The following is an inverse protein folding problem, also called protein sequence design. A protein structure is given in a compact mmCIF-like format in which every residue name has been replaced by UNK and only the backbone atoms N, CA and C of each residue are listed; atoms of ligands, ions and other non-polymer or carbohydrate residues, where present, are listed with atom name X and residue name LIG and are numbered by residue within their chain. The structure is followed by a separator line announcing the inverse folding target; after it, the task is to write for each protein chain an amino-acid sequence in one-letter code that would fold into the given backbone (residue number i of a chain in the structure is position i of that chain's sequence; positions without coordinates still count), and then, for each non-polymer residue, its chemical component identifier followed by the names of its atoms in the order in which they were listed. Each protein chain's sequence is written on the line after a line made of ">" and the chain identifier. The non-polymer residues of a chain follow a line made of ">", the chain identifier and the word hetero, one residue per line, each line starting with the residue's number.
data_IF_185784443424
#
_entry.id   IF_185784443424
#
_cell.length_a   1.000
_cell.length_b   1.000
_cell.length_c   1.000
_cell.angle_alpha   90.00
_cell.angle_beta   90.00
_cell.angle_gamma   90.00
#
_symmetry.space_group_name_H-M   'P 1'
#
loop_
_entity.id
_entity.type
_entity.pdbx_description
1 polymer ?
#
# COMPACT_ATOMS: atom_id res chain seq x y z
N UNK A 1 30.02 34.61 6.05
CA UNK A 1 29.36 34.95 4.91
C UNK A 1 28.11 34.47 4.89
N UNK A 2 27.74 36.00 4.75
CA UNK A 2 25.96 36.02 4.99
C UNK A 2 25.69 35.29 3.32
N UNK A 3 24.33 34.18 3.04
CA UNK A 3 23.89 33.76 2.08
C UNK A 3 22.77 35.03 1.62
N UNK A 4 22.81 35.60 0.38
CA UNK A 4 21.90 36.83 -0.17
C UNK A 4 20.39 36.17 0.16
N UNK A 5 19.63 37.51 0.71
CA UNK A 5 18.29 37.45 0.43
C UNK A 5 17.63 36.43 -1.06
N UNK A 6 18.33 36.21 -1.90
CA UNK A 6 17.81 36.29 -3.07
C UNK A 6 18.05 34.42 -3.09
N UNK A 7 19.18 34.20 -2.42
CA UNK A 7 19.21 32.36 -2.21
C UNK A 7 18.19 31.62 -1.20
N UNK A 8 18.16 32.24 -0.75
CA UNK A 8 16.87 31.99 0.50
C UNK A 8 15.16 31.95 0.22
N UNK A 9 15.03 33.04 -0.81
CA UNK A 9 14.04 33.06 -1.56
C UNK A 9 13.76 31.57 -2.34
N UNK A 10 14.94 31.41 -3.33
CA UNK A 10 15.06 30.10 -4.23
C UNK A 10 15.18 28.95 -3.59
N UNK A 11 15.97 28.96 -2.50
CA UNK A 11 15.81 27.59 -1.79
C UNK A 11 14.08 27.41 -0.98
N UNK A 12 13.43 28.68 -0.81
CA UNK A 12 12.26 28.27 0.00
C UNK A 12 11.08 27.89 -1.32
N UNK A 13 11.59 28.95 -2.68
CA UNK A 13 10.63 28.28 -4.12
C UNK A 13 10.93 26.85 -4.26
N UNK A 14 12.06 26.11 -4.16
CA UNK A 14 12.24 24.94 -4.49
C UNK A 14 11.83 24.34 -3.41
N UNK A 15 11.89 24.39 -2.32
CA UNK A 15 11.29 23.37 -1.15
C UNK A 15 9.90 23.72 -1.20
N UNK A 16 8.76 24.34 -1.65
CA UNK A 16 8.08 24.40 -1.96
C UNK A 16 7.79 23.87 -3.30
N UNK A 17 7.99 23.64 -3.99
CA UNK A 17 7.55 23.23 -5.27
C UNK A 17 7.94 21.51 -5.06
N UNK A 18 8.41 20.95 -4.40
CA UNK A 18 9.43 19.66 -4.14
C UNK A 18 7.90 18.99 -3.13
N UNK A 19 7.77 19.77 -1.88
CA UNK A 19 6.04 19.71 -1.22
C UNK A 19 5.25 19.69 -2.11
N UNK A 20 5.31 20.49 -2.93
CA UNK A 20 3.64 20.38 -4.08
C UNK A 20 3.82 18.80 -4.92
N UNK A 21 4.62 18.84 -5.21
CA UNK A 21 4.83 17.61 -5.97
C UNK A 21 4.50 16.09 -5.69
N UNK A 22 4.59 16.36 -3.78
CA UNK A 22 4.41 15.15 -3.69
C UNK A 22 2.60 14.73 -3.00
N UNK A 23 1.74 15.94 -2.90
CA UNK A 23 0.74 16.25 -2.27
C UNK A 23 -0.56 15.35 -3.67
N UNK A 24 0.12 15.46 -5.04
CA UNK A 24 -0.44 14.41 -5.89
C UNK A 24 -0.69 13.40 -5.90
N UNK A 25 -0.04 12.54 -5.20
CA UNK A 25 -0.05 10.85 -4.88
C UNK A 25 -1.39 10.35 -3.40
N UNK A 26 -1.10 11.57 -2.55
CA UNK A 26 -2.05 11.57 -1.63
C UNK A 26 -3.58 11.83 -1.56
N UNK A 27 -3.27 13.16 -2.27
CA UNK A 27 -4.73 13.99 -2.61
C UNK A 27 -5.58 12.47 -3.56
N UNK A 28 -4.83 11.75 -4.53
CA UNK A 28 -5.59 11.11 -5.36
C UNK A 28 -5.68 9.55 -4.49
N UNK A 29 -5.05 9.47 -3.74
CA UNK A 29 -5.43 8.05 -2.53
C UNK A 29 -6.59 8.42 -1.55
N UNK A 30 -6.60 10.01 -1.33
CA UNK A 30 -7.97 9.97 -0.21
C UNK A 30 -8.82 10.01 -1.02
N UNK A 31 -8.72 10.69 -1.93
CA UNK A 31 -10.12 10.78 -2.92
C UNK A 31 -10.89 9.49 -3.21
N UNK A 32 -9.76 8.41 -3.82
CA UNK A 32 -10.35 7.46 -4.08
C UNK A 32 -11.03 6.73 -2.87
N UNK A 33 -10.50 6.88 -1.43
CA UNK A 33 -10.31 5.96 -0.28
C UNK A 33 -11.84 6.50 0.31
N UNK A 34 -12.08 7.80 -0.07
CA UNK A 34 -13.79 8.57 0.38
C UNK A 34 -14.72 8.44 -0.24
N UNK A 35 -14.16 8.08 -1.77
CA UNK A 35 -15.10 7.57 -2.98
C UNK A 35 -15.55 5.80 -2.62
N UNK A 36 -14.73 5.26 -2.14
CA UNK A 36 -15.12 4.14 -2.39
C UNK A 36 -16.32 3.51 -2.15
N UNK A 37 -17.33 3.35 -2.59
CA UNK A 37 -18.84 2.10 -2.53
C UNK A 37 -18.71 0.57 -2.43
N UNK A 38 -18.76 -0.19 -1.46
CA UNK A 38 -19.05 -1.31 -2.08
C UNK A 38 -19.87 -2.00 -2.35
N UNK A 39 -21.00 -1.09 -2.68
CA UNK A 39 -22.03 -1.72 -3.81
C UNK A 39 -21.58 -1.47 -5.30
N UNK A 40 -20.49 -1.72 -5.60
CA UNK A 40 -20.58 -1.66 -7.41
C UNK A 40 -19.34 -3.28 -7.53
N UNK A 41 -19.63 -3.70 -5.96
CA UNK A 41 -18.84 -5.20 -6.41
C UNK A 41 -20.21 -6.20 -5.52
N UNK A 42 -20.94 -6.45 -6.58
CA UNK A 42 -21.84 -7.79 -5.82
C UNK A 42 -20.37 -8.66 -6.09
N UNK A 43 -20.85 -9.80 -4.81
CA UNK A 43 -20.02 -10.70 -4.99
C UNK A 43 -21.17 -11.80 -5.77
N UNK A 44 -20.54 -12.10 -7.18
CA UNK A 44 -21.18 -12.89 -7.89
C UNK A 44 -21.12 -14.35 -7.60
N UNK A 45 -21.67 -14.78 -6.93
CA UNK A 45 -21.63 -16.44 -6.19
C UNK A 45 -20.32 -16.14 -4.96
N UNK A 46 -21.27 -16.77 -3.77
CA UNK A 46 -20.51 -17.96 -2.84
C UNK A 46 -20.03 -18.76 -3.46
N UNK A 47 -19.12 -18.27 -4.49
CA UNK A 47 -18.18 -19.78 -5.14
C UNK A 47 -17.51 -19.69 -4.42
N UNK A 48 -16.27 -20.77 -3.47
CA UNK A 48 -15.23 -20.58 -2.89
C UNK A 48 -13.92 -20.62 -4.31
N UNK A 49 -13.29 -20.18 -3.96
CA UNK A 49 -12.50 -19.52 -5.40
C UNK A 49 -12.67 -18.28 -6.14
N UNK A 50 -13.48 -17.25 -6.22
CA UNK A 50 -13.74 -16.50 -6.35
C UNK A 50 -12.75 -15.07 -5.42
N UNK A 51 -12.32 -14.46 -6.25
CA UNK A 51 -11.12 -13.69 -5.76
C UNK A 51 -12.10 -12.04 -5.11
N UNK A 52 -13.49 -12.36 -4.48
CA UNK A 52 -14.70 -11.74 -3.35
C UNK A 52 -13.84 -11.21 -2.14
N UNK A 53 -13.19 -11.55 -1.60
CA UNK A 53 -12.63 -11.37 -0.44
C UNK A 53 -12.02 -9.87 -0.74
N UNK A 54 -11.05 -10.09 -1.41
CA UNK A 54 -9.67 -9.06 -1.21
C UNK A 54 -10.46 -7.11 -1.55
N UNK A 55 -11.22 -7.37 -2.47
CA UNK A 55 -11.88 -5.56 -2.32
C UNK A 55 -11.79 -4.91 -1.80
N UNK A 56 -12.15 -3.78 -1.17
CA UNK A 56 -12.18 -3.31 -0.04
C UNK A 56 -11.13 -2.10 0.56
N UNK A 57 -11.34 -1.38 1.38
CA UNK A 57 -10.54 -0.45 2.49
C UNK A 57 -10.23 -1.24 3.59
N UNK A 58 -9.15 -1.26 3.78
CA UNK A 58 -7.91 -2.01 4.47
C UNK A 58 -7.47 -0.79 5.36
N UNK A 59 -7.08 -1.10 6.94
CA UNK A 59 -6.37 -0.45 7.63
C UNK A 59 -5.83 -1.08 8.57
N UNK A 60 -4.74 -0.49 8.89
CA UNK A 60 -2.82 -1.18 10.33
C UNK A 60 -2.10 -0.85 9.95
N UNK A 61 -0.62 -1.61 9.88
CA UNK A 61 0.07 -1.34 9.85
C UNK A 61 1.02 -2.29 9.36
N UNK A 62 1.74 -1.75 9.24
CA UNK A 62 3.44 -2.32 8.08
C UNK A 62 4.64 -2.21 9.19
N UNK A 63 5.40 -3.45 9.70
CA UNK A 63 6.53 -3.16 10.63
C UNK A 63 7.75 -4.39 9.94
N UNK A 64 8.98 -3.60 9.39
CA UNK A 64 10.08 -4.09 9.03
C UNK A 64 10.72 -5.14 10.94
N UNK A 65 10.89 -6.11 10.80
CA UNK A 65 11.61 -6.86 11.40
C UNK A 65 13.02 -6.76 11.56
N UNK A 66 13.51 -5.94 9.95
CA UNK A 66 14.97 -6.05 10.02
C UNK A 66 15.73 -4.84 10.74
N UNK A 67 14.77 -3.44 10.72
CA UNK A 67 15.13 -2.60 11.40
C UNK A 67 14.31 -1.94 12.53
N UNK A 68 13.34 -2.57 12.60
CA UNK A 68 12.24 -1.92 13.76
C UNK A 68 11.24 -0.95 13.18
N UNK A 69 11.69 -0.35 11.95
CA UNK A 69 10.68 0.24 11.59
C UNK A 69 9.23 -0.35 11.48
N UNK A 70 8.06 1.03 11.16
CA UNK A 70 6.90 0.88 11.18
C UNK A 70 6.22 1.82 11.07
N UNK A 71 4.43 1.95 10.60
CA UNK A 71 3.89 2.75 10.53
C UNK A 71 2.72 2.32 10.42
N UNK A 72 1.56 3.53 9.91
CA UNK A 72 0.48 3.16 10.11
C UNK A 72 -0.23 2.97 8.74
N UNK A 73 -1.18 2.15 8.01
CA UNK A 73 -1.05 1.42 6.63
C UNK A 73 -2.74 1.50 6.15
N UNK A 74 -3.10 2.27 5.31
CA UNK A 74 -4.20 1.86 4.73
C UNK A 74 -4.25 1.72 3.40
N UNK A 75 -5.09 0.55 2.35
CA UNK A 75 -5.13 0.29 1.41
C UNK A 75 -6.54 0.46 1.09
N UNK A 76 -6.70 0.46 -0.10
CA UNK A 76 -7.88 0.43 -1.32
C UNK A 76 -7.34 -0.64 -2.51
N UNK A 77 -8.13 -1.62 -1.82
CA UNK A 77 -7.67 -3.11 -3.14
C UNK A 77 -9.27 -2.96 -3.91
N UNK A 78 -8.51 -2.55 -5.36
CA UNK A 78 -9.61 -2.71 -6.35
C UNK A 78 -9.53 -4.32 -7.25
N UNK A 79 -10.65 -4.96 -7.56
CA UNK A 79 -10.57 -6.28 -8.27
C UNK A 79 -9.76 -5.69 -9.97
N UNK A 80 -9.20 -5.91 -10.86
CA UNK A 80 -8.81 -5.99 -11.89
C UNK A 80 -9.46 -6.70 -12.91
N UNK A 81 -9.07 -7.83 -12.58
CA UNK A 81 -9.67 -9.46 -13.20
C UNK A 81 -9.74 -10.62 -12.19
N UNK A 82 -10.08 -11.71 -12.39
CA UNK A 82 -10.34 -12.85 -11.74
C UNK A 82 -8.90 -13.24 -10.86
N UNK A 83 -7.93 -12.90 -11.62
CA UNK A 83 -6.15 -13.69 -10.70
C UNK A 83 -5.65 -12.07 -10.68
N UNK A 84 -6.44 -11.22 -10.49
CA UNK A 84 -5.61 -9.52 -10.02
C UNK A 84 -5.86 -8.92 -9.24
N UNK A 85 -5.55 -8.31 -8.55
CA UNK A 85 -5.82 -7.46 -7.84
C UNK A 85 -5.04 -6.17 -7.27
N UNK A 86 -5.40 -4.74 -7.83
CA UNK A 86 -4.72 -3.74 -7.57
C UNK A 86 -4.74 -3.31 -6.14
N UNK A 87 -3.71 -2.74 -5.61
CA UNK A 87 -3.60 -2.10 -4.24
C UNK A 87 -3.24 -1.10 -4.45
N UNK A 88 -3.96 0.61 -3.88
CA UNK A 88 -3.34 1.25 -3.85
C UNK A 88 -3.05 1.36 -2.00
N UNK A 89 -1.79 1.72 -1.45
CA UNK A 89 -1.39 1.78 -0.18
C UNK A 89 -1.33 3.33 -0.13
N UNK A 90 -1.75 4.33 1.31
CA UNK A 90 -1.00 5.04 1.94
C UNK A 90 -0.36 4.92 3.37
N UNK A 91 1.02 4.49 3.26
CA UNK A 91 1.97 4.59 4.50
C UNK A 91 2.34 5.41 5.22
N UNK A 92 2.43 5.36 6.68
CA UNK A 92 3.34 6.36 7.32
C UNK A 92 4.26 5.84 7.52
N UNK A 93 5.98 6.48 8.31
CA UNK A 93 6.62 5.94 8.64
C UNK A 93 7.01 6.99 9.61
N UNK A 94 7.41 6.59 10.89
CA UNK A 94 7.28 7.37 12.24
C UNK A 94 6.41 8.51 12.45
N UNK A 95 5.43 8.21 12.30
CA UNK A 95 4.33 9.28 12.46
C UNK A 95 4.75 10.81 11.38
N UNK A 96 5.29 11.00 10.89
CA UNK A 96 5.97 11.71 10.40
C UNK A 96 5.69 12.40 8.66
N UNK A 97 6.16 10.82 8.03
CA UNK A 97 6.48 10.77 6.71
C UNK A 97 5.39 9.75 6.05
N UNK A 98 4.81 10.00 5.17
CA UNK A 98 4.55 9.40 4.83
C UNK A 98 4.45 8.79 2.75
N UNK A 99 3.77 8.02 2.24
CA UNK A 99 3.89 8.09 1.03
C UNK A 99 3.08 6.99 0.54
N UNK A 100 2.23 6.89 -0.62
CA UNK A 100 1.64 6.65 -1.34
C UNK A 100 2.46 5.37 -2.74
N UNK A 101 2.31 3.86 -2.37
CA UNK A 101 2.36 3.40 -3.42
C UNK A 101 1.15 2.36 -4.01
N UNK A 102 1.03 2.07 -5.27
CA UNK A 102 0.30 1.02 -5.82
C UNK A 102 1.32 -0.25 -6.25
N UNK A 103 0.85 -1.88 -5.81
CA UNK A 103 1.30 -2.83 -6.61
C UNK A 103 -0.18 -3.76 -7.30
N UNK A 104 0.03 -5.06 -7.50
CA UNK A 104 -1.15 -5.46 -8.19
C UNK A 104 -0.48 -7.18 -7.46
N UNK A 105 -1.08 -7.21 -7.03
CA UNK A 105 -1.20 -8.81 -6.34
C UNK A 105 -2.17 -9.49 -7.07
N UNK A 106 -1.13 -11.21 -7.24
CA UNK A 106 -1.64 -12.02 -8.08
C UNK A 106 -2.36 -13.35 -6.54
N UNK A 107 -3.51 -13.75 -7.09
CA UNK A 107 -4.52 -14.13 -6.17
C UNK A 107 -3.66 -15.58 -6.76
N UNK A 108 -3.12 -16.66 -6.00
CA UNK A 108 -2.43 -17.61 -6.34
C UNK A 108 -3.61 -19.12 -5.73
N UNK A 109 -4.85 -18.40 -5.64
CA UNK A 109 -5.77 -19.50 -4.68
C UNK A 109 -6.56 -19.59 -3.42
N UNK A 110 -7.40 -20.03 -3.61
CA UNK A 110 -8.60 -19.98 -1.80
C UNK A 110 -8.90 -21.02 -1.70
N UNK A 111 -8.78 -21.96 -0.49
CA UNK A 111 -9.12 -22.21 -0.15
C UNK A 111 -9.22 -22.35 1.39
N UNK A 112 -10.47 -23.29 1.86
CA UNK A 112 -11.01 -23.53 3.49
C UNK A 112 -11.45 -21.60 3.64
N UNK A 113 -11.94 -20.85 2.92
CA UNK A 113 -12.61 -19.21 2.91
C UNK A 113 -10.95 -18.42 3.44
N UNK A 114 -9.59 -19.06 2.88
CA UNK A 114 -8.56 -18.35 3.05
C UNK A 114 -8.36 -18.07 1.89
N UNK A 115 -8.29 -16.86 1.83
CA UNK A 115 -7.87 -16.18 -0.21
C UNK A 115 -5.77 -16.25 0.27
N UNK A 116 -5.15 -16.59 -0.94
CA UNK A 116 -3.61 -16.66 -1.18
C UNK A 116 -3.36 -15.85 -1.91
N UNK A 117 -2.59 -14.59 -1.85
CA UNK A 117 -2.16 -13.86 -3.31
C UNK A 117 -0.54 -13.69 -2.37
N UNK A 118 0.53 -13.55 -3.73
CA UNK A 118 1.71 -13.00 -4.28
C UNK A 118 1.88 -11.59 -4.76
N UNK A 119 3.43 -11.50 -4.98
CA UNK A 119 3.76 -10.28 -5.67
C UNK A 119 5.33 -9.84 -5.72
N UNK A 120 5.75 -9.17 -6.36
CA UNK A 120 6.46 -8.53 -6.27
C UNK A 120 6.70 -6.64 -7.07
N UNK A 121 7.49 -6.33 -6.54
CA UNK A 121 7.36 -4.95 -7.17
C UNK A 121 9.01 -4.74 -6.97
N UNK A 122 9.59 -3.74 -7.82
CA UNK A 122 10.85 -3.01 -7.68
C UNK A 122 10.95 -1.43 -7.18
N UNK A 123 10.78 -0.89 -6.26
CA UNK A 123 11.05 0.03 -5.50
C UNK A 123 12.57 0.71 -5.87
N UNK A 124 13.45 0.38 -6.78
CA UNK A 124 14.63 1.07 -7.33
C UNK A 124 16.01 0.52 -6.00
N UNK A 125 17.02 0.80 -6.48
CA UNK A 125 18.12 0.22 -5.09
C UNK A 125 17.84 1.15 -4.38
N UNK A 126 17.58 2.66 -4.60
CA UNK A 126 17.56 3.23 -3.44
C UNK A 126 16.79 3.20 -2.20
N UNK A 127 15.22 2.54 -2.53
CA UNK A 127 14.70 1.70 -1.19
C UNK A 127 14.47 0.77 -1.15
N UNK A 128 15.56 -0.43 -1.37
CA UNK A 128 15.79 -1.31 -0.95
C UNK A 128 15.60 -2.83 -2.45
N UNK A 129 15.53 -1.80 -3.11
CA UNK A 129 15.32 -3.22 -4.73
C UNK A 129 14.33 -4.02 -4.66
N UNK A 130 14.15 -4.81 -5.43
CA UNK A 130 13.07 -5.76 -5.52
C UNK A 130 12.31 -6.00 -4.38
N UNK A 131 10.94 -5.83 -4.11
CA UNK A 131 10.10 -6.44 -2.56
C UNK A 131 9.42 -7.43 -3.17
N UNK A 132 9.37 -8.84 -2.69
CA UNK A 132 8.16 -10.07 -2.96
C UNK A 132 7.67 -10.22 -2.16
N UNK A 133 6.66 -10.29 -1.57
CA UNK A 133 5.48 -10.65 -0.41
C UNK A 133 4.33 -11.86 -1.29
N UNK A 134 4.05 -12.01 -0.11
CA UNK A 134 2.98 -13.18 0.21
C UNK A 134 2.32 -13.15 1.04
N UNK A 135 0.93 -13.15 1.22
CA UNK A 135 -0.28 -13.15 2.22
C UNK A 135 -1.19 -13.65 2.22
N UNK A 136 -1.64 -13.73 3.36
CA UNK A 136 -3.48 -14.22 3.08
C UNK A 136 -4.63 -13.11 3.59
N UNK A 137 -5.85 -13.45 3.15
CA UNK A 137 -6.65 -12.94 3.38
C UNK A 137 -7.87 -13.98 4.15
N UNK A 138 -8.32 -13.78 5.25
CA UNK A 138 -9.37 -14.69 5.73
C UNK A 138 -10.44 -13.83 6.18
N UNK A 139 -11.58 -13.42 5.88
CA UNK A 139 -12.53 -12.70 6.33
C UNK A 139 -11.84 -10.90 5.70
N UNK A 140 -12.13 -10.32 6.94
CA UNK A 140 -11.68 -9.03 7.00
C UNK A 140 -10.64 -9.23 8.02
N UNK A 141 -9.42 -10.00 7.89
CA UNK A 141 -8.24 -9.79 8.12
C UNK A 141 -7.05 -10.13 7.25
N UNK A 142 -6.14 -9.20 6.97
CA UNK A 142 -5.36 -8.91 5.56
C UNK A 142 -4.04 -9.20 6.29
N UNK A 143 -3.50 -10.36 6.31
CA UNK A 143 -1.88 -10.57 6.55
C UNK A 143 -1.15 -10.50 5.80
N UNK A 144 0.42 -10.22 5.15
CA UNK A 144 1.23 -10.30 4.13
C UNK A 144 2.28 -10.30 4.81
N UNK A 145 3.07 -11.20 4.26
CA UNK A 145 4.87 -11.36 4.63
C UNK A 145 6.04 -10.04 3.70
N UNK A 146 6.07 -9.96 3.67
CA UNK A 146 7.57 -9.20 2.49
C UNK A 146 9.00 -8.96 3.00
N UNK A 147 9.77 -9.23 1.89
CA UNK A 147 11.41 -9.27 1.71
C UNK A 147 12.10 -8.76 0.48
N UNK A 148 12.95 -7.87 0.87
CA UNK A 148 13.70 -6.61 0.02
C UNK A 148 14.82 -7.00 -0.15
N UNK A 149 15.61 -6.91 -1.28
CA UNK A 149 16.95 -7.11 -1.95
C UNK A 149 18.05 -7.00 -0.68
N UNK A 150 17.92 -5.71 -0.30
CA UNK A 150 18.71 -5.39 0.75
C UNK A 150 18.78 -5.79 2.12
N UNK A 151 18.09 -6.80 2.24
CA UNK A 151 17.47 -8.02 3.73
C UNK A 151 16.45 -7.51 4.28
N UNK A 152 15.90 -6.24 3.90
CA UNK A 152 14.60 -5.58 5.12
C UNK A 152 13.75 -6.47 4.53
N UNK A 153 12.64 -7.23 5.53
CA UNK A 153 11.63 -7.96 6.25
C UNK A 153 10.71 -8.13 7.12
N UNK A 154 9.64 -8.11 6.90
CA UNK A 154 8.53 -8.26 8.15
C UNK A 154 7.18 -8.50 7.46
N UNK A 155 6.25 -7.68 7.91
CA UNK A 155 4.85 -8.02 7.50
C UNK A 155 4.06 -6.35 7.70
N UNK A 156 2.83 -6.90 7.18
CA UNK A 156 1.66 -5.98 6.68
C UNK A 156 0.80 -7.09 7.53
N UNK A 157 -0.30 -6.39 8.66
CA UNK A 157 -1.18 -6.12 8.89
C UNK A 157 -2.37 -5.82 9.11
N UNK A 158 -3.56 -5.61 8.68
CA UNK A 158 -4.83 -4.95 8.58
C UNK A 158 -5.87 -5.61 8.62
N UNK A 159 -7.17 -4.95 8.84
CA UNK A 159 -8.17 -5.20 8.81
C UNK A 159 -9.25 -4.27 8.36
N UNK A 160 -10.43 -5.05 7.72
CA UNK A 160 -11.02 -4.18 6.94
C UNK A 160 -12.05 -3.18 7.62
N UNK A 161 -12.71 -1.67 7.21
CA UNK A 161 -12.78 -0.79 7.47
C UNK A 161 -14.04 -0.70 6.89
N UNK A 162 -14.94 -1.12 5.98
CA UNK A 162 -15.73 -1.11 5.12
C UNK A 162 -17.18 -0.99 5.89
#
# INVERSE_FOLDING_TARGET
>A
MVLGSHAWRRILFVVALALLATGCGAIRFQRAWSSYEPSNYEPTSHAPGTGAGMPGRWKGEWRSEWNGHSGGLRGLMTRVDDGHTRARFFSTYASLLFFTHETVFHVVGEQDGVLHFEGEQDLGQAFGGVYRYAGTVVGDSFRANFTAENGDHGVFEMQRVD
#
